data_IF_248512367173
#
_entry.id   IF_248512367173
#
_cell.length_a   1.000
_cell.length_b   1.000
_cell.length_c   1.000
_cell.angle_alpha   90.00
_cell.angle_beta   90.00
_cell.angle_gamma   90.00
#
_symmetry.space_group_name_H-M   'P 1'
#
loop_
_entity.id
_entity.type
_entity.pdbx_description
1 polymer ?
#
# COMPACT_ATOMS: atom_id res chain seq x y z
N UNK A 1 -30.68 -9.27 -23.14
CA UNK A 1 -29.71 -9.78 -22.66
C UNK A 1 -29.78 -10.08 -21.14
N UNK A 2 -29.07 -11.24 -20.68
CA UNK A 2 -29.12 -11.50 -18.99
C UNK A 2 -28.24 -9.37 -18.31
N UNK A 3 -28.71 -9.10 -17.18
CA UNK A 3 -27.71 -8.55 -16.67
C UNK A 3 -26.65 -8.84 -15.85
N UNK A 4 -25.78 -7.78 -16.41
CA UNK A 4 -24.28 -8.27 -16.29
C UNK A 4 -23.76 -7.52 -14.71
N UNK A 5 -23.23 -8.46 -13.75
CA UNK A 5 -23.07 -8.02 -12.74
C UNK A 5 -21.54 -7.89 -12.72
N UNK A 6 -21.16 -6.50 -12.43
CA UNK A 6 -19.35 -5.94 -12.19
C UNK A 6 -18.80 -5.84 -10.42
N UNK A 7 -18.19 -6.28 -10.36
CA UNK A 7 -17.35 -6.31 -9.06
C UNK A 7 -16.28 -4.59 -9.12
N UNK A 8 -16.98 -4.06 -8.85
CA UNK A 8 -15.84 -2.56 -8.50
C UNK A 8 -15.43 -1.98 -7.77
N UNK A 9 -13.71 -2.12 -8.07
CA UNK A 9 -13.03 -1.34 -7.10
C UNK A 9 -12.42 0.07 -7.42
N UNK A 10 -11.72 0.54 -6.24
CA UNK A 10 -11.11 1.92 -6.34
C UNK A 10 -10.01 1.92 -5.98
N UNK A 11 -9.14 3.04 -6.25
CA UNK A 11 -7.94 3.81 -5.78
C UNK A 11 -8.38 4.59 -4.70
N UNK A 12 -7.21 4.66 -3.56
CA UNK A 12 -7.46 6.26 -2.82
C UNK A 12 -5.78 5.83 -2.30
N UNK A 13 -5.20 7.53 -2.34
CA UNK A 13 -4.24 7.51 -1.69
C UNK A 13 -4.15 7.81 -0.54
N UNK A 14 -3.45 7.24 0.89
CA UNK A 14 -4.05 7.58 2.23
C UNK A 14 -2.55 8.57 2.57
N UNK A 15 -1.58 9.20 1.65
CA UNK A 15 -0.96 9.89 1.67
C UNK A 15 -1.02 11.06 1.21
N UNK A 16 -2.06 11.73 0.37
CA UNK A 16 -2.71 12.52 -0.75
C UNK A 16 -2.36 13.82 0.11
N UNK A 17 -1.52 15.30 -0.49
CA UNK A 17 -1.04 16.27 0.28
C UNK A 17 -2.14 17.15 -0.01
N UNK A 18 -3.19 16.67 -0.55
CA UNK A 18 -4.98 17.13 -0.34
C UNK A 18 -5.77 16.47 0.19
N UNK A 19 -5.15 16.10 1.29
CA UNK A 19 -6.37 14.73 2.11
C UNK A 19 -8.15 14.69 2.34
N UNK A 20 -7.90 15.61 2.51
CA UNK A 20 -9.63 16.18 2.57
C UNK A 20 -10.32 16.27 1.47
N UNK A 21 -9.86 16.32 0.23
CA UNK A 21 -10.07 16.47 -1.14
C UNK A 21 -10.30 14.41 -1.57
N UNK A 22 -9.08 13.58 -0.83
CA UNK A 22 -9.37 12.67 -1.10
C UNK A 22 -10.27 12.03 -0.89
N UNK A 23 -10.12 12.11 0.29
CA UNK A 23 -11.52 11.45 1.39
C UNK A 23 -12.99 11.56 0.64
N UNK A 24 -13.43 12.98 -0.09
CA UNK A 24 -14.30 13.12 -0.61
C UNK A 24 -14.71 12.74 -1.65
N UNK A 25 -13.81 12.33 -2.08
CA UNK A 25 -13.43 11.78 -3.85
C UNK A 25 -13.83 10.43 -3.69
N UNK A 26 -13.50 9.59 -2.80
CA UNK A 26 -13.46 8.35 -1.79
C UNK A 26 -14.72 7.83 -1.91
N UNK A 27 -15.11 8.94 -0.89
CA UNK A 27 -16.63 8.76 -0.64
C UNK A 27 -17.86 8.90 -1.75
N UNK A 28 -17.70 9.65 -2.72
CA UNK A 28 -18.57 10.25 -4.39
C UNK A 28 -18.02 8.55 -5.19
N UNK A 29 -17.00 8.03 -4.86
CA UNK A 29 -16.33 6.73 -5.62
C UNK A 29 -17.31 5.60 -5.11
N UNK A 30 -17.22 5.58 -3.40
CA UNK A 30 -17.87 4.59 -2.87
C UNK A 30 -19.70 4.64 -3.29
N UNK A 31 -20.21 5.87 -3.38
CA UNK A 31 -21.71 6.38 -3.37
C UNK A 31 -21.86 5.71 -4.93
N UNK A 32 -21.09 5.97 -5.61
CA UNK A 32 -21.54 5.36 -7.26
C UNK A 32 -21.29 4.04 -7.23
N UNK A 33 -20.64 3.05 -6.15
CA UNK A 33 -21.08 2.15 -6.39
C UNK A 33 -19.72 0.88 -6.46
N UNK A 34 -18.36 1.61 -6.02
CA UNK A 34 -17.44 0.99 -5.34
C UNK A 34 -17.54 0.20 -4.27
N UNK A 35 -17.10 -1.02 -4.46
CA UNK A 35 -17.49 -2.17 -3.41
C UNK A 35 -15.95 -2.65 -2.86
N UNK A 36 -14.93 -2.11 -2.85
CA UNK A 36 -12.97 -2.22 -2.97
C UNK A 36 -12.22 -0.93 -2.71
N UNK A 37 -11.58 -0.97 -2.13
CA UNK A 37 -10.91 0.26 -2.02
C UNK A 37 -9.49 -1.10 -2.12
N UNK A 38 -8.64 0.05 -3.07
CA UNK A 38 -6.81 -0.51 -3.48
C UNK A 38 -6.22 0.80 -3.00
N UNK A 39 -5.41 0.56 -1.49
CA UNK A 39 -4.12 1.74 -1.48
C UNK A 39 -3.57 2.36 -2.62
N UNK A 40 -2.82 3.42 -2.62
CA UNK A 40 -1.69 4.00 -3.47
C UNK A 40 -0.42 2.65 -1.88
N UNK A 41 0.79 2.53 -2.38
CA UNK A 41 1.40 2.10 -1.32
C UNK A 41 1.62 2.81 -0.27
N UNK A 42 1.76 2.49 1.01
CA UNK A 42 1.73 3.29 2.24
C UNK A 42 2.73 2.41 3.17
N UNK A 43 3.78 3.27 3.71
CA UNK A 43 5.16 3.03 4.14
C UNK A 43 4.47 4.02 5.83
N UNK A 44 3.63 3.87 5.56
CA UNK A 44 3.46 4.83 7.68
C UNK A 44 2.15 4.51 7.75
N UNK A 45 2.38 3.68 8.93
CA UNK A 45 0.69 2.88 8.95
C UNK A 45 -0.21 3.87 10.09
N UNK A 46 -0.01 4.91 9.97
CA UNK A 46 -0.23 6.07 10.87
C UNK A 46 -1.33 6.21 9.76
N UNK A 47 -0.77 6.66 8.72
CA UNK A 47 -1.00 7.31 7.59
C UNK A 47 -2.50 6.64 6.76
N UNK A 48 -2.66 5.63 6.86
CA UNK A 48 -3.19 4.47 6.56
C UNK A 48 -4.69 4.39 7.79
N UNK A 49 -4.30 4.41 8.86
CA UNK A 49 -5.04 4.39 9.93
C UNK A 49 -6.24 5.65 10.03
N UNK A 50 -5.14 6.70 9.71
CA UNK A 50 -6.22 7.91 9.71
C UNK A 50 -7.77 7.32 8.56
N UNK A 51 -7.37 6.87 7.29
CA UNK A 51 -8.14 6.65 6.18
C UNK A 51 -9.20 5.97 6.42
N UNK A 52 -8.77 4.38 7.53
CA UNK A 52 -9.24 3.57 7.67
C UNK A 52 -10.23 4.18 8.59
N UNK A 53 -9.98 4.94 9.95
CA UNK A 53 -11.25 5.70 10.68
C UNK A 53 -11.92 6.29 10.10
N UNK A 54 -11.69 7.04 8.56
CA UNK A 54 -12.57 8.45 8.15
C UNK A 54 -13.59 7.84 7.12
N UNK A 55 -12.93 6.51 6.74
CA UNK A 55 -13.95 5.52 5.75
C UNK A 55 -15.26 4.57 6.54
N UNK A 56 -14.75 3.74 7.84
CA UNK A 56 -15.37 2.79 7.97
C UNK A 56 -16.81 2.97 8.21
N UNK A 57 -17.62 4.33 8.89
CA UNK A 57 -18.58 4.51 8.71
C UNK A 57 -19.35 3.90 7.35
N UNK A 58 -18.67 3.67 6.31
CA UNK A 58 -19.03 3.17 4.89
C UNK A 58 -19.17 1.87 4.44
N UNK A 59 -18.28 1.15 5.48
CA UNK A 59 -18.33 -0.39 5.26
C UNK A 59 -17.56 -1.08 4.23
N UNK A 60 -16.75 -0.50 3.55
CA UNK A 60 -15.95 -0.62 2.20
C UNK A 60 -14.97 -1.67 2.64
N UNK A 61 -14.32 -3.06 2.29
CA UNK A 61 -12.97 -3.56 2.72
C UNK A 61 -12.12 -2.49 1.91
N UNK A 62 -10.86 -2.93 2.42
CA UNK A 62 -9.73 -2.40 2.31
C UNK A 62 -8.51 -3.46 2.01
N UNK A 63 -8.07 -3.12 0.28
CA UNK A 63 -6.52 -3.55 -0.01
C UNK A 63 -5.74 -2.52 0.17
N UNK A 64 -4.49 -3.10 1.59
CA UNK A 64 -3.28 -2.09 1.56
C UNK A 64 -2.71 -2.34 0.31
N UNK A 65 -1.93 -1.41 -0.56
CA UNK A 65 -1.20 -1.17 -1.49
C UNK A 65 0.42 -1.32 -0.86
N UNK A 66 1.54 -2.60 -0.88
CA UNK A 66 2.47 -2.97 -0.74
C UNK A 66 3.71 -2.79 -1.98
N UNK A 67 4.79 -2.34 -1.90
CA UNK A 67 5.83 -1.84 -2.91
C UNK A 67 7.13 -2.41 -2.27
N UNK A 68 7.93 -3.48 -1.96
CA UNK A 68 9.15 -3.43 -1.54
C UNK A 68 10.09 -2.58 -1.74
N UNK A 69 10.58 -1.95 -1.33
CA UNK A 69 12.14 -1.07 -2.28
C UNK A 69 12.95 -2.37 -2.83
N UNK A 70 13.73 -1.55 -3.58
CA UNK A 70 14.48 -2.55 -4.58
C UNK A 70 16.20 -1.71 -3.80
N UNK A 71 16.35 -0.10 -3.68
CA UNK A 71 17.38 0.18 -3.26
C UNK A 71 17.22 1.43 -2.80
N UNK A 72 18.14 2.05 -2.17
CA UNK A 72 18.10 3.56 -1.33
C UNK A 72 17.61 4.06 -3.20
N UNK A 73 18.51 4.60 -4.35
CA UNK A 73 18.28 5.23 -5.67
C UNK A 73 16.67 4.34 -5.80
N UNK A 74 15.79 3.21 -5.68
CA UNK A 74 14.82 3.26 -6.10
C UNK A 74 13.86 4.03 -5.06
N UNK A 75 14.21 3.80 -3.70
CA UNK A 75 13.35 4.53 -2.96
C UNK A 75 13.53 6.51 -2.67
N UNK A 76 14.14 6.86 -3.20
CA UNK A 76 14.34 8.30 -3.58
C UNK A 76 13.75 8.64 -4.67
N UNK A 77 13.72 7.85 -5.97
CA UNK A 77 12.96 7.88 -7.27
C UNK A 77 11.43 7.98 -7.21
N UNK A 78 11.45 6.93 -6.45
CA UNK A 78 9.79 6.60 -6.00
C UNK A 78 9.08 8.14 -5.24
N UNK A 79 10.17 8.25 -4.01
CA UNK A 79 9.80 9.98 -3.26
C UNK A 79 9.96 11.12 -4.01
N UNK A 80 10.57 11.52 -4.71
CA UNK A 80 10.71 12.44 -5.39
C UNK A 80 10.10 12.48 -7.05
N UNK A 81 10.21 11.56 -8.04
CA UNK A 81 9.62 11.76 -9.76
C UNK A 81 7.99 11.11 -9.75
N UNK A 82 7.50 9.95 -8.24
CA UNK A 82 6.55 9.40 -8.84
C UNK A 82 5.11 10.11 -7.80
N UNK A 83 4.48 10.68 -8.33
CA UNK A 83 3.25 11.46 -7.62
C UNK A 83 2.49 10.68 -6.46
N UNK A 84 1.96 11.20 -5.41
CA UNK A 84 1.53 10.21 -4.48
C UNK A 84 2.58 9.59 -3.83
N UNK A 85 3.55 9.35 -4.10
CA UNK A 85 4.35 8.48 -3.40
C UNK A 85 5.30 9.28 -2.05
N UNK A 86 4.49 8.96 -0.96
CA UNK A 86 5.50 9.78 0.39
C UNK A 86 6.09 8.41 1.08
N UNK A 87 7.13 8.55 0.91
CA UNK A 87 8.25 7.72 1.85
C UNK A 87 8.94 8.83 3.19
N UNK A 88 8.57 7.98 3.99
CA UNK A 88 9.18 8.95 5.60
C UNK A 88 10.55 8.46 5.14
N UNK A 89 11.54 9.52 5.89
CA UNK A 89 12.79 9.77 6.16
C UNK A 89 13.23 8.65 6.38
N UNK A 90 12.91 8.46 7.84
CA UNK A 90 13.36 7.06 8.46
C UNK A 90 13.37 5.71 7.43
N UNK A 91 12.59 5.43 6.54
CA UNK A 91 12.56 4.19 5.61
C UNK A 91 13.50 4.46 4.51
N UNK A 92 13.71 5.78 4.11
CA UNK A 92 14.85 6.45 3.37
C UNK A 92 15.88 5.92 3.69
N UNK A 93 15.83 6.59 4.97
CA UNK A 93 17.63 6.14 5.79
C UNK A 93 18.20 4.94 5.88
N UNK A 94 16.91 3.98 6.30
CA UNK A 94 17.03 2.66 6.28
C UNK A 94 17.57 1.93 5.02
N UNK A 95 16.99 2.52 3.68
CA UNK A 95 16.99 1.83 2.91
C UNK A 95 18.76 2.49 2.31
N UNK A 96 18.97 4.02 1.94
CA UNK A 96 19.86 4.85 2.54
C UNK A 96 21.55 3.99 2.77
N UNK A 97 21.54 3.15 4.07
CA UNK A 97 22.52 2.37 4.89
C UNK A 97 22.79 0.68 4.43
N UNK A 98 21.36 0.46 3.92
CA UNK A 98 21.30 -0.64 3.33
C UNK A 98 21.77 -0.90 1.92
N UNK A 99 22.22 0.51 1.00
CA UNK A 99 22.60 0.74 -0.25
C UNK A 99 21.84 0.12 -1.49
N UNK A 100 22.43 -1.17 -1.90
CA UNK A 100 21.80 -1.29 -3.45
C UNK A 100 22.21 -3.17 -3.24
N UNK A 101 21.82 -3.97 -4.31
CA UNK A 101 22.30 -5.55 -4.14
C UNK A 101 20.85 -6.23 -3.10
N UNK A 102 21.64 -7.37 -3.17
CA UNK A 102 20.40 -8.55 -2.29
C UNK A 102 20.13 -7.95 -0.84
N UNK A 103 21.73 -7.00 -0.25
CA UNK A 103 20.66 -6.85 1.18
C UNK A 103 19.97 -5.39 1.73
N UNK A 104 19.91 -4.39 0.64
CA UNK A 104 18.90 -3.59 0.30
C UNK A 104 17.80 -4.07 -0.01
N UNK A 105 17.54 -5.20 -0.75
CA UNK A 105 16.39 -6.03 -1.22
C UNK A 105 15.48 -7.05 0.23
N UNK A 106 16.67 -7.59 1.10
CA UNK A 106 15.96 -7.66 2.03
C UNK A 106 15.38 -6.29 3.30
N UNK A 107 16.43 -5.51 3.02
CA UNK A 107 15.77 -4.42 3.74
C UNK A 107 14.37 -3.76 3.00
N UNK A 108 14.36 -4.07 2.05
CA UNK A 108 12.79 -3.37 1.81
C UNK A 108 11.87 -4.34 2.14
N UNK A 109 11.90 -5.55 1.81
CA UNK A 109 11.03 -6.94 1.65
C UNK A 109 10.74 -6.48 3.07
N UNK A 110 11.30 -6.52 4.30
CA UNK A 110 11.61 -6.00 5.83
C UNK A 110 10.58 -4.99 6.30
N UNK A 111 10.90 -3.94 5.72
CA UNK A 111 9.78 -2.99 5.56
C UNK A 111 8.36 -3.17 4.92
N UNK A 112 8.19 -3.47 4.41
CA UNK A 112 6.95 -3.86 3.67
C UNK A 112 6.21 -5.07 4.43
N UNK A 113 6.68 -6.17 5.00
CA UNK A 113 6.28 -7.05 6.19
C UNK A 113 6.26 -6.30 7.55
N UNK A 114 6.92 -4.96 7.60
CA UNK A 114 6.53 -4.47 9.16
C UNK A 114 5.43 -3.49 9.09
N UNK A 115 5.12 -2.82 7.61
CA UNK A 115 4.12 -2.36 7.51
C UNK A 115 2.57 -3.16 7.42
N UNK A 116 2.99 -4.19 6.95
CA UNK A 116 1.84 -5.39 6.83
C UNK A 116 1.42 -5.85 8.24
N UNK A 117 2.57 -6.27 8.68
CA UNK A 117 2.24 -6.49 10.42
C UNK A 117 1.26 -5.29 11.26
N UNK A 118 2.05 -4.58 11.15
CA UNK A 118 1.07 -3.15 11.51
C UNK A 118 -0.29 -3.08 11.62
N UNK A 119 -0.69 -3.69 9.75
CA UNK A 119 -2.30 -3.11 9.66
C UNK A 119 -2.91 -4.27 9.32
N UNK A 120 -2.56 -5.50 9.24
CA UNK A 120 -3.08 -6.56 9.03
C UNK A 120 -4.41 -6.89 9.71
N UNK A 121 -4.81 -6.45 10.68
CA UNK A 121 -6.23 -6.37 11.99
C UNK A 121 -7.08 -5.57 11.32
N UNK A 122 -6.82 -4.79 10.67
CA UNK A 122 -7.79 -3.60 10.03
C UNK A 122 -8.27 -3.56 8.56
N UNK A 123 -7.32 -4.20 7.99
CA UNK A 123 -7.13 -4.33 6.62
C UNK A 123 -8.01 -5.75 5.75
N UNK A 124 -8.99 -6.32 5.11
CA UNK A 124 -9.35 -6.77 4.78
C UNK A 124 -8.30 -7.60 3.80
N UNK A 125 -6.79 -7.29 3.29
CA UNK A 125 -6.09 -8.15 2.37
C UNK A 125 -5.06 -6.96 2.45
N UNK A 126 -4.19 -7.52 1.11
CA UNK A 126 -2.94 -6.86 0.92
C UNK A 126 -2.99 -7.58 -0.82
N UNK A 127 -2.16 -6.15 -1.33
CA UNK A 127 -1.68 -5.99 -2.56
C UNK A 127 -0.01 -5.64 -3.28
N UNK A 128 0.38 -6.56 -3.40
CA UNK A 128 1.82 -6.46 -3.58
C UNK A 128 2.57 -6.03 -4.72
N UNK A 129 2.86 -5.48 -5.11
CA UNK A 129 3.82 -4.87 -6.46
C UNK A 129 5.42 -5.37 -6.49
N UNK A 130 5.65 -6.00 -7.16
CA UNK A 130 6.83 -6.28 -7.17
C UNK A 130 7.66 -5.48 -7.93
N UNK A 131 8.77 -4.33 -7.41
CA UNK A 131 9.61 -3.71 -8.45
C UNK A 131 10.15 -4.74 -9.23
N UNK A 132 10.15 -4.12 -10.68
CA UNK A 132 11.35 -4.61 -11.79
C UNK A 132 11.33 -6.18 -11.95
N UNK A 133 9.85 -6.75 -11.69
CA UNK A 133 9.53 -7.99 -12.23
C UNK A 133 10.43 -8.88 -11.03
N UNK A 134 10.82 -8.54 -9.93
CA UNK A 134 11.04 -9.02 -8.62
C UNK A 134 10.04 -10.04 -8.00
N UNK A 135 9.40 -11.35 -8.65
CA UNK A 135 8.16 -11.79 -7.66
C UNK A 135 8.39 -12.30 -6.22
N UNK A 136 9.81 -12.67 -6.68
CA UNK A 136 10.40 -13.41 -4.97
C UNK A 136 10.25 -12.63 -4.08
N UNK A 137 10.08 -11.36 -4.07
CA UNK A 137 10.27 -10.08 -2.97
C UNK A 137 9.05 -10.21 -2.61
N UNK A 138 7.78 -9.95 -3.52
CA UNK A 138 6.70 -10.05 -3.15
C UNK A 138 6.43 -11.59 -2.48
N UNK A 139 6.88 -12.65 -2.41
CA UNK A 139 6.76 -13.58 -1.95
C UNK A 139 6.62 -13.88 -0.15
N UNK A 140 8.14 -13.16 -0.17
CA UNK A 140 8.72 -12.80 0.88
C UNK A 140 8.03 -11.81 1.96
N UNK A 141 7.38 -11.18 1.46
CA UNK A 141 6.63 -9.98 2.17
C UNK A 141 5.75 -10.93 2.66
N UNK A 142 4.93 -11.75 1.97
CA UNK A 142 3.63 -12.47 2.66
C UNK A 142 3.93 -13.54 3.37
N UNK A 143 4.82 -13.96 3.09
CA UNK A 143 5.57 -15.57 3.67
C UNK A 143 5.08 -15.43 5.06
N UNK A 144 4.32 -16.58 6.04
CA UNK A 144 3.60 -16.96 7.86
C UNK A 144 3.48 -15.80 7.98
N UNK A 145 2.36 -15.00 6.80
CA UNK A 145 1.25 -14.09 6.71
C UNK A 145 -0.19 -14.84 6.46
N UNK A 146 -0.08 -15.74 5.80
CA UNK A 146 -0.81 -16.56 4.90
C UNK A 146 -1.59 -17.74 5.53
N UNK A 147 -2.43 -17.95 6.30
CA UNK A 147 -3.41 -18.79 7.02
C UNK A 147 -2.95 -20.15 5.68
N UNK A 148 -2.58 -21.43 6.50
CA UNK A 148 -2.41 -22.82 5.43
C UNK A 148 -4.31 -22.95 5.67
N UNK A 149 -4.63 -22.81 4.45
CA UNK A 149 -5.79 -23.46 4.23
C UNK A 149 -5.41 -24.60 4.23
#
# INVERSE_FOLDING_TARGET
GAPMSFFCATGADPASQNYAREIERLRQKIAAGAELVMTQPVYDPAVLDRMLDDIAPLGVPVLVGLLPLSSYRNAEFLHNEVPGMQIPEAIRERMRKAGSGPQARKEGVRIAREMLAAVRDRVAGAYIMPPLERYEMALEVVDGFLDPR
#
